data_IF_850989402529
#
_entry.id   IF_850989402529
#
_cell.length_a   1.000
_cell.length_b   1.000
_cell.length_c   1.000
_cell.angle_alpha   90.00
_cell.angle_beta   90.00
_cell.angle_gamma   90.00
#
_symmetry.space_group_name_H-M   'P 1'
#
loop_
_entity.id
_entity.type
_entity.pdbx_description
1 polymer ?
#
# COMPACT_ATOMS: atom_id res chain seq x y z
N UNK A 1 12.54 24.91 0.62
CA UNK A 1 12.62 23.88 1.79
C UNK A 1 13.92 23.52 2.10
N UNK A 2 14.26 23.02 3.02
CA UNK A 2 16.01 23.50 2.90
C UNK A 2 16.62 22.17 2.01
N UNK A 3 15.92 20.75 1.89
CA UNK A 3 16.28 19.69 1.84
C UNK A 3 16.16 19.88 0.08
N UNK A 4 15.43 20.39 -0.62
CA UNK A 4 15.48 20.71 -2.12
C UNK A 4 16.08 21.50 -2.51
N UNK A 5 16.96 22.18 -2.17
CA UNK A 5 18.54 23.34 -2.37
C UNK A 5 19.17 22.24 -1.97
N UNK A 6 19.58 21.14 -1.69
CA UNK A 6 20.69 20.62 -0.88
C UNK A 6 20.53 19.28 -1.55
N UNK A 7 19.58 18.74 -2.17
CA UNK A 7 18.96 18.01 -3.17
C UNK A 7 19.71 18.02 -4.52
N UNK A 8 19.09 19.23 -5.00
CA UNK A 8 19.61 19.80 -5.98
C UNK A 8 20.81 20.01 -6.41
N UNK A 9 21.59 20.83 -5.03
CA UNK A 9 22.69 20.82 -5.26
C UNK A 9 23.98 19.44 -5.63
N UNK A 10 23.41 18.49 -5.18
CA UNK A 10 24.08 17.15 -4.59
C UNK A 10 23.82 17.14 -6.24
N UNK A 11 22.54 16.86 -7.09
CA UNK A 11 22.33 16.31 -8.88
C UNK A 11 23.12 17.32 -10.03
N UNK A 12 23.23 18.62 -9.41
CA UNK A 12 24.74 19.17 -10.42
C UNK A 12 26.06 18.81 -10.01
N UNK A 13 26.67 19.05 -9.11
CA UNK A 13 27.22 17.59 -8.27
C UNK A 13 27.45 16.77 -8.91
N UNK A 14 26.88 15.93 -9.03
CA UNK A 14 26.77 15.20 -9.41
C UNK A 14 27.29 15.16 -10.93
N UNK A 15 26.10 15.58 -11.59
CA UNK A 15 26.37 15.58 -13.19
C UNK A 15 27.39 16.51 -13.45
N UNK A 16 27.82 17.10 -12.97
CA UNK A 16 29.16 17.89 -13.18
C UNK A 16 30.28 17.00 -13.79
N UNK A 17 30.05 15.72 -12.97
CA UNK A 17 31.34 14.82 -13.12
C UNK A 17 31.18 13.74 -14.25
N UNK A 18 30.15 14.21 -14.94
CA UNK A 18 29.96 13.34 -16.12
C UNK A 18 30.22 13.91 -17.48
N UNK A 19 30.23 12.87 -18.50
CA UNK A 19 30.13 13.83 -20.17
C UNK A 19 29.02 14.24 -20.35
N UNK A 20 28.52 15.23 -21.54
CA UNK A 20 27.18 15.84 -21.53
C UNK A 20 26.66 14.81 -22.72
N UNK A 21 27.35 14.21 -22.96
CA UNK A 21 26.86 13.20 -24.45
C UNK A 21 27.23 11.57 -23.35
N UNK A 22 26.75 11.71 -22.16
CA UNK A 22 26.13 10.18 -21.58
C UNK A 22 25.71 9.14 -22.35
N UNK A 23 24.85 9.61 -22.84
CA UNK A 23 24.11 8.83 -23.71
C UNK A 23 24.50 8.03 -24.83
N UNK A 24 25.80 8.74 -25.40
CA UNK A 24 26.91 8.25 -26.53
C UNK A 24 27.69 7.48 -26.19
N UNK A 25 28.15 7.50 -24.69
CA UNK A 25 29.28 6.83 -24.34
C UNK A 25 29.21 5.80 -23.57
N UNK A 26 29.19 4.73 -23.80
CA UNK A 26 29.61 2.92 -23.51
C UNK A 26 28.43 2.74 -22.25
N UNK A 27 27.20 2.66 -22.92
CA UNK A 27 25.70 3.28 -22.16
C UNK A 27 25.33 2.66 -20.90
N UNK A 28 25.86 1.40 -20.59
CA UNK A 28 25.64 0.59 -19.63
C UNK A 28 26.41 1.01 -18.09
N UNK A 29 27.77 0.76 -18.46
CA UNK A 29 28.86 1.35 -17.21
C UNK A 29 29.00 2.47 -17.13
N UNK A 30 28.28 3.49 -17.89
CA UNK A 30 28.65 5.02 -17.20
C UNK A 30 26.91 5.51 -16.71
N UNK A 31 25.95 4.40 -17.27
CA UNK A 31 24.94 4.65 -16.40
C UNK A 31 24.91 4.07 -14.81
N UNK A 32 25.41 3.34 -14.95
CA UNK A 32 25.42 2.30 -13.83
C UNK A 32 26.61 3.18 -12.72
N UNK A 33 27.88 3.37 -13.46
CA UNK A 33 28.19 4.95 -12.12
C UNK A 33 27.45 6.04 -11.64
N UNK A 34 27.04 6.52 -13.01
CA UNK A 34 25.38 7.63 -12.46
C UNK A 34 24.89 6.99 -11.30
N UNK A 35 24.14 5.98 -11.45
CA UNK A 35 23.32 5.18 -10.87
C UNK A 35 23.82 5.08 -9.56
N UNK A 36 25.20 5.13 -9.29
CA UNK A 36 25.75 4.27 -7.77
C UNK A 36 25.95 6.03 -7.40
N UNK A 37 26.22 6.92 -7.91
CA UNK A 37 27.20 8.26 -7.08
C UNK A 37 25.32 8.62 -7.34
N UNK A 38 24.39 8.88 -7.53
CA UNK A 38 23.17 9.22 -7.00
C UNK A 38 22.72 8.70 -5.71
N UNK A 39 22.98 7.30 -5.76
CA UNK A 39 22.73 6.89 -4.58
C UNK A 39 23.04 7.39 -3.04
N UNK A 40 24.27 8.29 -3.44
CA UNK A 40 25.26 8.87 -2.29
C UNK A 40 24.28 10.51 -1.95
N UNK A 41 23.23 10.92 -2.72
CA UNK A 41 22.84 11.86 -2.27
C UNK A 41 22.60 12.00 -0.69
N UNK A 42 22.77 12.57 0.20
CA UNK A 42 22.07 12.34 1.17
C UNK A 42 21.09 13.16 2.05
N UNK A 43 19.78 12.61 1.49
CA UNK A 43 18.43 13.01 1.14
C UNK A 43 17.88 11.59 1.12
N UNK A 44 17.03 11.58 2.07
CA UNK A 44 16.20 10.41 2.46
C UNK A 44 15.23 10.19 1.30
N UNK A 45 14.99 9.04 0.41
CA UNK A 45 14.75 8.35 -0.93
C UNK A 45 14.88 9.44 -1.92
N UNK A 46 15.34 10.16 -2.18
CA UNK A 46 15.61 10.95 -3.83
C UNK A 46 16.63 10.80 -4.01
N UNK A 47 17.98 9.89 -3.69
CA UNK A 47 18.71 9.34 -4.37
C UNK A 47 18.60 7.85 -4.86
N UNK A 48 17.86 7.18 -4.34
CA UNK A 48 17.65 6.08 -4.65
C UNK A 48 16.23 6.24 -5.61
N UNK A 49 15.19 6.96 -5.77
CA UNK A 49 14.33 7.79 -6.21
C UNK A 49 15.07 7.96 -7.99
N UNK A 50 16.08 8.51 -8.10
CA UNK A 50 16.58 9.03 -9.02
C UNK A 50 17.65 8.35 -9.50
N UNK A 51 18.51 7.26 -9.06
CA UNK A 51 19.06 5.87 -9.33
C UNK A 51 18.13 4.91 -10.06
N UNK A 52 17.17 4.84 -9.49
CA UNK A 52 15.83 3.61 -10.07
C UNK A 52 15.26 4.56 -11.15
N UNK A 53 14.97 5.27 -11.12
CA UNK A 53 14.67 5.94 -12.81
C UNK A 53 15.86 5.62 -14.32
N UNK A 54 16.97 5.99 -13.83
CA UNK A 54 18.32 5.84 -14.42
C UNK A 54 18.77 4.74 -14.78
N UNK A 55 18.28 3.78 -13.61
CA UNK A 55 18.40 2.68 -13.56
C UNK A 55 17.29 1.55 -14.74
N UNK A 56 15.86 2.31 -14.52
CA UNK A 56 14.81 1.71 -15.24
C UNK A 56 14.82 2.10 -16.95
N UNK A 57 15.64 3.30 -16.99
CA UNK A 57 15.60 3.39 -18.44
C UNK A 57 16.67 2.67 -19.35
N UNK A 58 17.48 2.11 -18.38
CA UNK A 58 18.15 1.05 -19.30
C UNK A 58 17.62 0.01 -19.71
N UNK A 59 16.33 -0.28 -18.87
CA UNK A 59 15.77 -2.12 -19.29
C UNK A 59 14.75 -1.51 -20.05
N UNK A 60 13.98 -0.29 -19.98
CA UNK A 60 12.88 0.04 -21.06
C UNK A 60 12.87 0.51 -22.39
N UNK A 61 14.14 -0.53 -23.22
CA UNK A 61 14.43 -0.75 -24.62
C UNK A 61 13.26 -1.30 -25.40
N UNK A 62 12.12 -1.55 -24.72
CA UNK A 62 10.71 -1.92 -25.22
C UNK A 62 9.37 -2.22 -24.80
N UNK A 63 8.87 -0.89 -24.52
CA UNK A 63 7.88 -0.49 -23.70
C UNK A 63 7.23 0.54 -23.37
N UNK A 64 8.00 1.43 -24.01
CA UNK A 64 6.82 2.61 -24.56
C UNK A 64 7.39 3.78 -23.06
N UNK A 65 8.35 3.52 -22.02
CA UNK A 65 8.33 3.96 -21.00
C UNK A 65 9.50 5.43 -21.82
N UNK A 66 10.16 6.08 -20.45
CA UNK A 66 11.14 6.81 -21.17
C UNK A 66 12.77 6.74 -21.07
N UNK A 67 13.11 6.88 -22.46
CA UNK A 67 14.41 6.54 -22.25
C UNK A 67 15.34 7.07 -21.86
N UNK A 68 16.92 6.86 -21.35
CA UNK A 68 17.97 7.09 -20.65
C UNK A 68 18.01 9.05 -21.11
N UNK A 69 17.68 9.60 -22.54
CA UNK A 69 18.39 10.87 -22.90
C UNK A 69 17.15 10.97 -22.09
N UNK A 70 15.40 11.38 -22.20
CA UNK A 70 14.51 11.81 -21.70
C UNK A 70 14.82 11.86 -19.91
N UNK A 71 15.40 10.78 -19.29
CA UNK A 71 15.33 10.87 -17.65
C UNK A 71 17.05 11.85 -17.51
N UNK A 72 18.10 11.72 -18.71
CA UNK A 72 19.06 12.61 -17.97
C UNK A 72 18.71 14.07 -18.48
N UNK A 73 17.72 14.54 -19.55
CA UNK A 73 17.68 15.72 -19.46
C UNK A 73 16.59 16.13 -18.39
N UNK A 74 15.43 15.62 -17.78
CA UNK A 74 14.61 15.66 -16.65
C UNK A 74 16.00 15.78 -15.52
N UNK A 75 16.73 14.98 -15.39
CA UNK A 75 17.59 15.14 -14.58
C UNK A 75 18.57 16.96 -14.13
N UNK A 76 18.93 17.20 -15.74
CA UNK A 76 19.16 18.87 -16.02
C UNK A 76 18.33 19.88 -16.06
N UNK A 77 17.42 19.36 -15.72
CA UNK A 77 16.39 20.16 -15.60
C UNK A 77 16.04 20.67 -14.64
N UNK A 78 16.12 20.10 -13.30
CA UNK A 78 15.92 19.79 -11.79
C UNK A 78 17.22 20.50 -11.39
N UNK A 79 18.14 21.17 -11.90
CA UNK A 79 19.12 21.93 -11.74
C UNK A 79 18.73 22.92 -11.38
N UNK A 80 18.08 24.02 -12.17
CA UNK A 80 17.35 25.06 -12.60
C UNK A 80 16.77 26.10 -11.40
N UNK A 81 16.28 25.58 -10.89
CA UNK A 81 15.25 26.01 -9.58
C UNK A 81 14.78 24.45 -8.77
N UNK A 82 14.29 24.92 -7.31
CA UNK A 82 13.62 24.11 -6.48
C UNK A 82 12.44 23.72 -7.28
N UNK A 83 11.67 24.45 -7.77
CA UNK A 83 10.40 24.02 -8.53
C UNK A 83 10.56 23.05 -9.84
N UNK A 84 11.63 23.20 -10.72
CA UNK A 84 11.91 22.19 -11.30
C UNK A 84 12.29 21.02 -10.87
N UNK A 85 12.82 21.30 -9.87
CA UNK A 85 13.24 19.91 -8.85
C UNK A 85 11.97 18.97 -8.55
N UNK A 86 11.36 19.75 -8.21
CA UNK A 86 9.40 19.29 -7.82
C UNK A 86 9.25 18.80 -8.61
N UNK A 87 8.75 19.28 -9.94
CA UNK A 87 7.81 18.77 -11.29
C UNK A 87 8.77 17.86 -11.92
N UNK A 88 10.35 17.87 -11.47
CA UNK A 88 11.08 16.48 -12.03
C UNK A 88 10.58 15.54 -10.89
N UNK A 89 10.62 15.49 -9.98
CA UNK A 89 9.98 14.30 -9.13
C UNK A 89 8.67 13.38 -9.39
N UNK A 90 7.77 14.76 -9.62
CA UNK A 90 6.57 14.24 -9.70
C UNK A 90 6.21 13.52 -10.91
N UNK A 91 7.06 14.32 -12.25
CA UNK A 91 6.95 13.67 -13.68
C UNK A 91 7.94 12.53 -13.40
N UNK A 92 8.33 11.96 -12.74
CA UNK A 92 8.49 10.51 -12.54
C UNK A 92 7.62 9.37 -11.58
N UNK A 93 6.64 10.20 -11.61
CA UNK A 93 5.92 9.57 -10.56
C UNK A 93 5.49 9.44 -8.95
N UNK A 94 6.70 10.21 -8.95
CA UNK A 94 6.38 10.39 -7.07
C UNK A 94 5.60 11.09 -6.69
N UNK A 95 5.12 11.18 -5.50
CA UNK A 95 4.51 11.51 -4.70
C UNK A 95 4.96 12.89 -3.89
N UNK A 96 4.87 14.05 -4.07
CA UNK A 96 6.24 15.08 -3.40
C UNK A 96 5.73 15.48 -2.17
N UNK A 97 3.90 15.33 -2.12
CA UNK A 97 3.51 15.96 -0.77
C UNK A 97 3.99 14.66 0.07
N UNK A 98 3.57 13.19 0.29
CA UNK A 98 4.35 12.51 1.41
C UNK A 98 5.87 12.44 1.58
N UNK A 99 6.51 12.77 0.28
CA UNK A 99 8.13 12.76 0.13
C UNK A 99 8.36 14.04 1.39
N UNK A 100 8.17 15.02 1.32
CA UNK A 100 8.19 16.65 2.09
C UNK A 100 7.74 15.97 3.53
N UNK A 101 6.36 15.22 3.90
CA UNK A 101 6.16 14.59 4.97
C UNK A 101 7.18 13.71 5.69
N UNK A 102 7.50 12.81 5.10
CA UNK A 102 8.71 11.92 4.83
C UNK A 102 10.03 12.63 5.70
N UNK A 103 10.69 13.41 4.63
CA UNK A 103 11.81 14.49 4.62
C UNK A 103 11.70 14.43 6.14
N UNK A 104 10.60 15.71 6.51
CA UNK A 104 10.84 16.79 7.16
C UNK A 104 10.43 15.55 8.87
N UNK A 105 9.56 15.14 8.51
CA UNK A 105 9.65 13.40 9.95
C UNK A 105 10.95 13.16 10.13
N UNK A 106 12.20 12.46 8.96
CA UNK A 106 13.40 12.25 9.41
C UNK A 106 14.11 13.75 10.10
N UNK A 107 13.98 14.67 8.89
CA UNK A 107 15.02 15.95 9.89
C UNK A 107 14.64 15.85 11.31
N UNK A 108 13.21 16.21 11.72
CA UNK A 108 12.85 16.09 13.02
C UNK A 108 13.65 15.15 14.00
N UNK A 109 13.38 14.12 13.91
CA UNK A 109 13.74 12.98 14.26
C UNK A 109 15.64 13.31 14.30
N UNK A 110 15.91 13.30 13.62
CA UNK A 110 17.72 13.74 13.68
C UNK A 110 18.02 14.63 14.51
N UNK A 111 17.04 15.78 14.18
CA UNK A 111 17.54 17.32 15.59
C UNK A 111 17.10 16.47 16.87
N UNK A 112 16.05 16.22 16.84
CA UNK A 112 15.64 15.66 18.34
C UNK A 112 17.25 14.95 18.92
N UNK A 113 17.66 14.03 18.37
CA UNK A 113 18.81 12.66 18.31
C UNK A 113 19.82 13.31 18.54
N UNK A 114 19.72 14.89 18.62
CA UNK A 114 21.10 16.01 18.80
C UNK A 114 22.60 15.57 18.55
N UNK A 115 22.91 14.77 17.58
CA UNK A 115 23.95 13.77 17.59
C UNK A 115 24.16 13.55 15.72
N UNK A 116 25.11 14.14 14.95
CA UNK A 116 25.98 13.53 14.10
C UNK A 116 26.07 12.25 14.67
N UNK A 117 25.24 11.02 14.43
CA UNK A 117 25.49 10.00 14.82
C UNK A 117 26.58 9.39 14.17
N UNK A 118 27.43 9.09 15.08
CA UNK A 118 28.77 8.59 14.61
C UNK A 118 28.74 6.69 13.90
N UNK A 119 27.64 6.43 15.07
CA UNK A 119 27.21 5.50 14.98
C UNK A 119 26.07 4.86 14.07
N UNK A 120 25.72 4.08 13.16
CA UNK A 120 24.61 3.53 12.72
C UNK A 120 23.09 3.36 13.62
N UNK A 121 21.98 4.56 12.53
CA UNK A 121 20.66 4.01 13.54
C UNK A 121 19.85 3.92 12.62
N UNK A 122 19.12 2.35 11.79
CA UNK A 122 18.32 2.14 11.32
C UNK A 122 17.30 2.57 11.93
N UNK A 123 16.16 3.10 10.86
CA UNK A 123 14.56 3.35 11.46
C UNK A 123 14.07 3.07 10.43
N UNK A 124 12.56 2.68 10.55
CA UNK A 124 11.09 2.59 9.54
C UNK A 124 10.32 4.04 10.05
N UNK A 125 9.89 4.59 9.00
CA UNK A 125 8.72 5.88 9.05
C UNK A 125 7.51 4.84 9.76
N UNK A 126 6.42 6.11 10.07
CA UNK A 126 5.47 4.95 10.45
C UNK A 126 4.61 4.25 9.23
N UNK A 127 4.27 2.97 9.05
CA UNK A 127 3.87 2.68 8.67
C UNK A 127 2.24 2.68 8.07
N UNK A 128 2.45 3.06 6.44
CA UNK A 128 0.81 3.00 5.86
C UNK A 128 0.17 1.90 5.65
N UNK A 129 -0.72 1.66 6.47
CA UNK A 129 -2.33 0.24 5.61
C UNK A 129 -2.53 0.50 4.75
N UNK A 130 -2.79 -0.03 3.84
CA UNK A 130 -3.59 -0.13 2.31
C UNK A 130 -4.08 -1.53 1.86
N UNK A 131 -5.22 -1.29 2.06
CA UNK A 131 -6.41 -2.22 2.27
C UNK A 131 -6.17 -2.48 0.68
N UNK A 132 -6.01 -3.48 0.37
CA UNK A 132 -5.92 -3.84 -1.08
C UNK A 132 -7.87 -4.36 -1.43
N UNK A 133 -8.50 -3.39 -2.03
CA UNK A 133 -9.96 -4.60 -2.47
C UNK A 133 -10.14 -4.51 -3.96
N UNK A 134 -10.49 -5.74 -4.60
CA UNK A 134 -11.03 -6.92 -3.86
C UNK A 134 -10.15 -8.17 -3.61
N UNK A 135 -8.86 -7.49 -4.17
CA UNK A 135 -7.82 -8.86 -4.58
C UNK A 135 -7.27 -8.64 -2.80
N UNK A 136 -7.29 -9.45 -2.25
CA UNK A 136 -6.71 -9.69 -0.67
C UNK A 136 -4.80 -9.81 -0.03
N UNK A 137 -4.52 -8.78 -1.07
CA UNK A 137 -3.11 -8.64 -0.85
C UNK A 137 -2.71 -6.81 -0.51
N UNK A 138 -3.56 -7.18 0.85
CA UNK A 138 -3.61 -5.57 1.60
C UNK A 138 -2.10 -5.16 1.64
N UNK A 139 -1.71 -3.67 1.74
CA UNK A 139 -0.57 -3.70 1.90
C UNK A 139 0.05 -2.73 2.95
N UNK A 140 1.30 -2.95 3.71
CA UNK A 140 1.86 -2.52 4.60
C UNK A 140 2.87 -1.72 4.24
N UNK A 141 3.23 -0.22 4.15
CA UNK A 141 4.16 0.09 3.19
C UNK A 141 4.69 1.34 4.89
N UNK A 142 6.12 1.63 4.25
CA UNK A 142 7.27 2.22 4.86
C UNK A 142 8.23 2.34 4.38
N UNK A 143 8.76 3.12 4.51
CA UNK A 143 10.41 3.43 4.26
C UNK A 143 11.29 3.10 5.80
N UNK A 144 12.39 2.23 4.64
CA UNK A 144 13.46 1.73 5.90
C UNK A 144 15.19 2.71 5.32
N UNK A 145 15.26 2.79 6.28
CA UNK A 145 16.46 3.75 6.47
C UNK A 145 17.87 4.12 7.34
N UNK A 146 18.62 4.29 7.31
CA UNK A 146 19.74 4.04 8.00
C UNK A 146 20.17 6.17 8.22
N UNK A 147 19.54 6.39 9.31
CA UNK A 147 19.88 8.11 9.60
C UNK A 147 21.19 8.62 10.21
N UNK A 148 21.98 7.43 10.66
CA UNK A 148 22.95 7.53 11.22
C UNK A 148 24.21 7.69 10.29
N UNK A 149 25.11 7.45 11.05
CA UNK A 149 26.48 7.48 10.63
C UNK A 149 27.09 5.76 10.52
N UNK A 150 28.22 5.77 9.68
CA UNK A 150 28.28 4.36 9.05
C UNK A 150 27.62 3.45 8.31
N UNK A 151 27.92 2.51 7.76
CA UNK A 151 27.09 1.69 7.17
C UNK A 151 26.28 -0.09 7.48
N UNK A 152 25.11 -0.39 7.11
CA UNK A 152 24.55 -1.72 7.77
C UNK A 152 23.51 -2.47 6.90
N UNK A 153 24.32 -3.94 7.48
CA UNK A 153 23.47 -4.68 6.50
C UNK A 153 22.29 -5.33 7.33
N UNK A 154 21.12 -5.78 5.96
CA UNK A 154 19.82 -6.01 6.62
C UNK A 154 19.85 -7.53 5.68
N UNK A 155 20.35 -8.32 6.92
CA UNK A 155 20.09 -10.17 6.02
C UNK A 155 18.99 -10.65 5.75
N UNK A 156 17.37 -10.06 6.76
CA UNK A 156 16.56 -10.82 6.50
C UNK A 156 15.53 -9.56 7.53
N UNK A 157 14.26 -9.18 7.09
CA UNK A 157 13.03 -8.66 7.81
C UNK A 157 12.07 -9.67 7.68
N UNK A 158 11.78 -9.59 9.32
CA UNK A 158 10.91 -10.70 9.77
C UNK A 158 9.73 -10.10 10.04
N UNK A 159 8.14 -10.30 9.47
CA UNK A 159 7.37 -10.05 10.27
C UNK A 159 6.38 -10.92 11.45
N UNK A 160 6.54 -10.58 12.50
CA UNK A 160 6.17 -11.46 14.05
C UNK A 160 4.54 -11.29 13.80
N UNK A 161 3.77 -12.25 13.84
CA UNK A 161 2.08 -11.82 14.49
C UNK A 161 2.42 -12.16 15.87
N UNK A 162 2.28 -11.55 16.49
CA UNK A 162 2.36 -11.87 18.08
C UNK A 162 0.73 -12.64 18.82
N UNK A 163 -0.36 -11.97 17.96
CA UNK A 163 -1.37 -12.32 18.02
C UNK A 163 -2.79 -12.31 16.67
N UNK A 164 -3.88 -13.27 16.71
CA UNK A 164 -4.60 -13.04 15.52
C UNK A 164 -6.08 -13.28 16.28
N UNK A 165 -6.65 -12.52 15.99
CA UNK A 165 -8.35 -12.79 16.29
C UNK A 165 -9.37 -12.71 15.12
N UNK A 166 -10.34 -13.19 15.44
CA UNK A 166 -11.57 -13.42 14.10
C UNK A 166 -11.36 -11.78 13.72
N UNK A 167 -11.65 -11.05 12.42
CA UNK A 167 -12.35 -10.15 11.89
C UNK A 167 -13.58 -10.13 11.44
N UNK A 168 -14.48 -9.74 12.18
CA UNK A 168 -16.04 -9.68 12.28
C UNK A 168 -16.41 -8.60 11.33
N UNK A 169 -15.59 -7.89 11.22
CA UNK A 169 -16.00 -6.34 10.39
C UNK A 169 -16.07 -6.88 8.70
N UNK A 170 -17.15 -6.75 8.00
CA UNK A 170 -17.82 -6.68 6.48
C UNK A 170 -17.11 -5.46 5.52
N UNK A 171 -16.66 -5.72 4.73
CA UNK A 171 -16.13 -4.78 3.67
C UNK A 171 -17.43 -5.20 2.82
N UNK A 172 -18.66 -3.87 2.50
CA UNK A 172 -19.47 -4.59 1.50
C UNK A 172 -18.86 -3.02 0.47
N UNK A 173 -17.53 -3.01 0.01
CA UNK A 173 -17.44 -1.92 -1.20
C UNK A 173 -17.18 -2.98 -2.16
N UNK A 174 -17.33 -2.21 -3.75
CA UNK A 174 -16.69 -2.92 -4.83
C UNK A 174 -15.83 -2.53 -5.10
N UNK A 175 -14.86 -3.33 -6.31
CA UNK A 175 -13.79 -3.42 -6.26
C UNK A 175 -13.15 -2.49 -7.61
N UNK A 176 -12.21 -1.18 -7.00
CA UNK A 176 -11.09 -0.59 -8.21
C UNK A 176 -9.71 -1.38 -8.07
N UNK A 177 -9.48 -2.39 -8.97
CA UNK A 177 -7.89 -2.48 -9.36
C UNK A 177 -7.23 -1.37 -9.03
N UNK A 178 -5.85 -1.48 -8.16
CA UNK A 178 -4.59 -0.82 -8.18
C UNK A 178 -3.39 -0.99 -8.78
N UNK A 179 -2.44 -0.52 -8.99
CA UNK A 179 -0.81 -0.50 -9.81
C UNK A 179 -0.32 -1.08 -8.91
N UNK A 180 1.38 -1.54 -9.52
CA UNK A 180 2.49 -2.36 -9.40
C UNK A 180 3.44 -1.65 -9.02
N UNK A 181 4.44 -2.20 -7.57
CA UNK A 181 5.61 -1.83 -7.11
C UNK A 181 6.36 -2.53 -7.11
N UNK A 182 7.58 -2.63 -5.96
CA UNK A 182 8.40 -3.90 -5.25
C UNK A 182 7.57 -4.65 -4.54
N UNK A 183 6.85 -5.50 -4.51
CA UNK A 183 6.85 -6.24 -3.40
C UNK A 183 6.52 -7.51 -3.01
N UNK A 184 6.95 -7.43 -1.57
CA UNK A 184 7.23 -8.48 -0.89
C UNK A 184 6.03 -8.90 -0.42
N UNK A 185 5.97 -10.62 -1.01
CA UNK A 185 4.46 -10.71 -0.32
C UNK A 185 4.91 -12.32 0.43
N UNK A 186 3.50 -11.74 1.20
CA UNK A 186 3.55 -12.82 2.28
C UNK A 186 1.60 -13.63 2.28
N UNK A 187 1.75 -14.67 2.59
CA UNK A 187 0.50 -15.37 2.93
C UNK A 187 0.49 -15.46 4.45
N UNK A 188 -0.97 -14.73 5.16
CA UNK A 188 -0.61 -14.89 6.66
C UNK A 188 -1.76 -16.25 6.93
N UNK A 189 -1.78 -17.13 8.10
CA UNK A 189 -2.41 -17.94 8.47
C UNK A 189 -2.25 -17.93 10.30
N UNK A 190 -3.39 -18.32 10.63
CA UNK A 190 -3.26 -18.39 12.23
C UNK A 190 -2.30 -19.32 12.74
N UNK A 191 -1.65 -20.16 12.27
CA UNK A 191 -1.09 -21.16 12.70
C UNK A 191 0.59 -21.10 12.98
N UNK A 192 0.76 -19.52 12.05
CA UNK A 192 2.07 -19.43 11.49
C UNK A 192 2.52 -17.92 12.12
N UNK A 193 3.45 -17.50 13.16
CA UNK A 193 3.84 -16.10 13.74
C UNK A 193 4.99 -15.39 13.39
N UNK A 194 6.23 -16.40 12.50
CA UNK A 194 7.17 -15.77 12.19
C UNK A 194 7.36 -16.06 10.50
N UNK A 195 7.64 -14.67 9.76
CA UNK A 195 7.61 -14.50 8.18
C UNK A 195 8.75 -13.78 7.74
N UNK A 196 9.48 -14.28 7.43
CA UNK A 196 11.31 -13.71 7.05
C UNK A 196 10.99 -13.39 5.62
N UNK A 197 10.25 -12.38 5.53
CA UNK A 197 9.95 -11.84 4.06
C UNK A 197 11.28 -11.33 3.26
N UNK A 198 12.44 -11.16 4.08
CA UNK A 198 13.21 -11.05 2.36
C UNK A 198 13.48 -12.55 1.91
N UNK A 199 13.66 -13.29 2.78
CA UNK A 199 14.13 -14.72 2.16
C UNK A 199 13.11 -15.04 1.58
N UNK A 200 11.74 -15.16 1.71
CA UNK A 200 10.66 -15.83 1.40
C UNK A 200 10.40 -15.63 0.02
N UNK A 201 10.83 -14.10 -0.40
CA UNK A 201 11.22 -13.96 -1.95
C UNK A 201 12.43 -13.77 -2.50
N UNK A 202 13.84 -14.63 -2.18
CA UNK A 202 15.02 -14.73 -2.65
C UNK A 202 15.52 -13.55 -2.59
N UNK A 203 15.44 -12.39 -2.26
CA UNK A 203 15.78 -11.43 -2.17
C UNK A 203 17.36 -11.23 -1.07
N UNK A 204 18.42 -10.54 -2.43
CA UNK A 204 19.79 -10.68 -1.01
C UNK A 204 19.77 -9.91 -0.36
N UNK A 205 20.47 -9.74 0.69
CA UNK A 205 20.77 -8.47 1.69
C UNK A 205 20.89 -7.34 1.51
N UNK A 206 20.10 -5.99 1.99
CA UNK A 206 20.22 -5.10 1.47
C UNK A 206 21.21 -4.54 2.43
N UNK A 207 22.02 -2.97 1.93
CA UNK A 207 22.94 -2.39 2.09
C UNK A 207 22.83 -1.13 2.23
N UNK A 208 22.43 -0.71 3.86
CA UNK A 208 22.33 0.83 4.04
C UNK A 208 23.47 1.42 4.33
N UNK A 209 23.82 2.82 3.62
CA UNK A 209 25.28 3.60 4.08
C UNK A 209 24.59 4.54 5.04
N UNK A 210 25.58 5.97 5.30
CA UNK A 210 25.63 6.66 6.15
C UNK A 210 24.16 7.84 5.30
N UNK A 211 23.43 8.71 6.48
CA UNK A 211 22.80 9.71 5.91
C UNK A 211 21.82 9.71 5.61
N UNK A 212 21.05 8.00 5.36
CA UNK A 212 20.18 7.78 4.11
C UNK A 212 20.27 7.32 3.69
N UNK A 213 22.13 7.09 3.09
CA UNK A 213 21.99 6.63 1.84
C UNK A 213 21.49 5.13 1.67
N UNK A 214 20.64 5.00 0.46
CA UNK A 214 20.52 3.70 -0.08
C UNK A 214 18.74 3.30 0.86
N UNK A 215 18.28 4.22 0.85
CA UNK A 215 17.24 4.37 1.81
C UNK A 215 15.41 3.58 1.14
N UNK A 216 15.12 2.89 1.13
CA UNK A 216 14.40 2.19 0.04
C UNK A 216 12.62 2.29 0.85
N UNK A 217 11.31 2.47 -0.16
CA UNK A 217 9.94 2.18 0.61
C UNK A 217 9.78 0.69 0.29
N UNK A 218 9.34 -0.08 1.49
CA UNK A 218 9.18 -1.35 1.48
C UNK A 218 7.81 -1.89 0.97
N UNK A 219 7.25 -2.33 0.39
CA UNK A 219 5.63 -2.25 0.84
C UNK A 219 5.66 -3.88 0.80
N UNK A 220 5.03 -4.68 1.98
CA UNK A 220 4.56 -5.77 2.52
C UNK A 220 3.67 -6.23 1.93
N UNK A 221 3.23 -6.90 0.61
CA UNK A 221 1.82 -7.32 0.42
C UNK A 221 1.39 -8.40 0.87
N UNK A 222 0.66 -8.14 1.54
CA UNK A 222 -0.12 -9.63 2.45
C UNK A 222 -1.44 -10.08 2.46
N UNK A 223 -1.70 -11.39 2.08
CA UNK A 223 -2.98 -11.90 1.97
C UNK A 223 -3.21 -13.13 3.25
N UNK A 224 -4.18 -13.27 3.58
CA UNK A 224 -4.92 -14.49 4.44
C UNK A 224 -5.33 -15.40 4.06
N UNK A 225 -5.43 -16.93 4.66
CA UNK A 225 -5.58 -17.71 4.56
C UNK A 225 -7.00 -17.83 5.15
N UNK A 226 -7.50 -17.02 6.11
CA UNK A 226 -8.75 -16.29 6.68
C UNK A 226 -9.51 -15.12 7.24
N UNK A 227 -10.30 -14.90 7.34
CA UNK A 227 -10.99 -13.57 7.92
C UNK A 227 -9.98 -13.37 9.55
N UNK A 228 -9.57 -12.58 9.44
CA UNK A 228 -8.18 -12.29 10.54
C UNK A 228 -7.82 -10.94 11.06
N UNK A 229 -8.21 -10.23 12.09
CA UNK A 229 -7.05 -9.22 12.60
C UNK A 229 -6.10 -9.62 12.94
N UNK A 230 -4.90 -9.32 12.64
CA UNK A 230 -2.96 -10.09 12.38
C UNK A 230 -2.71 -9.04 13.61
N UNK A 231 -2.08 -9.24 15.04
CA UNK A 231 -1.40 -7.74 15.23
C UNK A 231 -0.13 -8.48 15.36
N UNK A 232 0.94 -7.13 14.29
CA UNK A 232 2.11 -7.58 13.68
C UNK A 232 3.25 -6.57 14.44
N UNK A 233 4.78 -6.94 14.43
CA UNK A 233 5.81 -6.16 14.38
C UNK A 233 6.44 -6.43 13.45
N UNK A 234 7.27 -5.91 12.93
CA UNK A 234 8.34 -5.73 12.02
C UNK A 234 9.66 -5.88 12.68
N UNK A 235 10.57 -6.82 12.69
CA UNK A 235 11.77 -7.04 13.11
C UNK A 235 12.48 -6.94 12.11
N UNK A 236 13.81 -6.42 12.02
CA UNK A 236 15.07 -6.46 11.30
C UNK A 236 16.16 -6.49 12.23
N UNK A 237 16.78 -7.90 12.02
CA UNK A 237 17.87 -7.89 12.45
C UNK A 237 19.12 -6.76 11.07
N UNK A 238 19.98 -6.20 12.03
CA UNK A 238 21.30 -5.77 11.21
C UNK A 238 22.70 -5.93 11.82
N UNK A 239 23.47 -5.53 10.97
CA UNK A 239 25.23 -5.82 11.43
C UNK A 239 25.34 -4.60 11.14
N UNK A 240 26.30 -3.98 11.63
CA UNK A 240 27.07 -2.84 11.59
C UNK A 240 28.01 -3.11 11.11
N UNK A 241 28.22 -2.68 9.95
CA UNK A 241 29.31 -2.81 8.72
C UNK A 241 31.05 -2.28 9.39
N UNK A 242 31.04 -1.30 10.24
CA UNK A 242 32.16 -0.88 11.23
C UNK A 242 32.66 -1.36 12.08
N UNK A 243 31.69 -1.90 13.12
CA UNK A 243 32.11 -2.65 14.42
C UNK A 243 31.77 -4.50 14.35
N UNK A 244 31.32 -4.85 13.23
CA UNK A 244 30.70 -6.28 13.02
C UNK A 244 29.41 -6.84 14.10
N UNK A 245 29.00 -5.81 14.93
CA UNK A 245 28.28 -6.01 16.08
C UNK A 245 26.43 -6.48 15.09
N UNK A 246 25.93 -7.55 16.13
CA UNK A 246 24.46 -7.39 15.25
C UNK A 246 23.79 -6.78 16.73
N UNK A 247 22.91 -5.88 15.71
CA UNK A 247 21.81 -4.99 16.29
C UNK A 247 20.36 -5.83 15.39
N UNK A 248 19.21 -5.30 16.69
CA UNK A 248 17.53 -5.44 16.09
C UNK A 248 17.35 -3.80 16.31
N UNK A 249 16.42 -3.91 15.12
CA UNK A 249 15.49 -2.88 15.10
C UNK A 249 13.83 -3.33 15.03
N UNK A 250 12.95 -3.35 15.80
CA UNK A 250 11.89 -3.47 16.27
C UNK A 250 11.28 -2.62 16.13
N UNK A 251 9.87 -2.62 15.49
CA UNK A 251 8.63 -1.84 15.07
C UNK A 251 7.22 -2.60 15.52
N UNK A 252 6.47 -1.86 15.93
CA UNK A 252 6.72 -0.80 16.51
C UNK A 252 7.37 -1.19 18.29
N UNK A 253 7.94 -0.02 18.50
CA UNK A 253 9.09 -0.06 20.02
C UNK A 253 7.87 -1.44 21.14
N UNK A 254 8.54 -1.91 21.79
CA UNK A 254 8.01 -3.09 22.62
C UNK A 254 6.91 -2.70 23.38
N UNK A 255 7.45 -1.64 24.06
CA UNK A 255 6.20 -0.67 24.83
C UNK A 255 5.35 0.05 24.59
N UNK A 256 5.00 0.06 22.81
CA UNK A 256 4.06 0.54 22.05
C UNK A 256 3.22 -1.04 21.52
N UNK A 257 2.08 -0.96 21.26
CA UNK A 257 0.67 -1.81 20.55
C UNK A 257 1.26 -2.50 19.68
N UNK A 258 1.51 -3.41 18.65
CA UNK A 258 1.44 -3.94 17.51
C UNK A 258 0.47 -3.50 16.65
N UNK A 259 0.98 -3.39 14.72
CA UNK A 259 0.67 -2.74 14.34
C UNK A 259 -0.95 -3.97 13.61
N UNK A 260 -1.96 -3.66 14.06
CA UNK A 260 -3.13 -4.19 12.98
C UNK A 260 -3.33 -3.88 12.17
N UNK A 261 -3.60 -5.65 11.45
CA UNK A 261 -3.51 -5.61 10.21
C UNK A 261 -4.65 -6.61 9.76
N UNK A 262 -6.06 -5.62 9.05
CA UNK A 262 -6.96 -6.20 9.27
C UNK A 262 -7.46 -7.15 8.18
N UNK A 263 -7.96 -8.14 7.82
CA UNK A 263 -8.77 -8.54 6.81
C UNK A 263 -10.26 -8.52 7.08
N UNK A 264 -11.01 -7.43 6.79
CA UNK A 264 -12.00 -7.83 6.43
C UNK A 264 -13.12 -8.73 5.79
N UNK A 265 -13.90 -9.39 6.26
CA UNK A 265 -14.83 -10.57 5.28
C UNK A 265 -15.37 -9.67 3.94
N UNK A 266 -15.00 -10.18 2.90
CA UNK A 266 -15.41 -9.56 1.88
C UNK A 266 -16.22 -10.82 0.85
N UNK A 267 -17.10 -10.79 0.41
CA UNK A 267 -17.47 -11.88 -0.56
C UNK A 267 -16.74 -11.80 -1.77
N UNK A 268 -15.91 -11.08 -2.37
CA UNK A 268 -14.66 -11.15 -3.45
C UNK A 268 -13.89 -11.78 -2.92
N UNK A 269 -13.15 -12.45 -1.95
CA UNK A 269 -12.13 -12.86 -1.47
C UNK A 269 -12.00 -14.09 -1.88
N UNK A 270 -10.91 -14.50 -3.04
CA UNK A 270 -10.66 -15.78 -3.77
C UNK A 270 -10.97 -17.20 -3.19
N UNK A 271 -11.15 -18.28 -4.23
CA UNK A 271 -11.17 -19.27 -3.96
C UNK A 271 -10.51 -20.17 -2.59
N UNK A 272 -9.81 -19.55 -1.44
CA UNK A 272 -9.11 -20.07 -0.38
C UNK A 272 -9.82 -19.71 0.71
N UNK A 273 -10.46 -18.64 0.69
CA UNK A 273 -11.70 -18.39 1.95
C UNK A 273 -13.32 -18.54 1.95
N UNK A 274 -13.09 -19.76 2.51
CA UNK A 274 -14.45 -20.26 2.16
C UNK A 274 -15.09 -20.04 3.79
N UNK A 275 -16.63 -20.67 3.85
CA UNK A 275 -17.03 -20.63 5.02
C UNK A 275 -16.44 -21.52 5.84
N UNK A 276 -16.42 -22.33 5.30
CA UNK A 276 -15.97 -23.57 6.40
C UNK A 276 -14.26 -23.19 7.03
N UNK A 277 -13.69 -22.76 6.13
CA UNK A 277 -12.58 -22.33 7.36
C UNK A 277 -12.15 -20.42 7.59
N UNK A 278 -13.51 -19.81 7.52
CA UNK A 278 -13.82 -18.87 8.45
C UNK A 278 -13.73 -18.79 9.77
N UNK A 279 -13.17 -17.90 10.20
CA UNK A 279 -13.00 -17.62 11.71
C UNK A 279 -13.94 -16.68 12.29
N UNK A 280 -14.79 -16.95 13.47
CA UNK A 280 -16.40 -16.51 14.02
C UNK A 280 -16.87 -15.76 12.60
N UNK A 281 -17.65 -17.02 11.83
CA UNK A 281 -18.02 -17.03 10.86
C UNK A 281 -19.70 -16.62 11.29
N UNK A 282 -20.06 -17.48 12.62
CA UNK A 282 -21.21 -17.42 13.02
C UNK A 282 -21.64 -15.56 13.31
N UNK A 283 -20.57 -14.86 13.68
CA UNK A 283 -20.27 -13.20 14.08
C UNK A 283 -20.89 -12.32 12.95
N UNK A 284 -19.79 -12.66 11.94
CA UNK A 284 -19.66 -12.19 10.56
C UNK A 284 -20.98 -12.56 9.75
N UNK A 285 -21.59 -13.78 9.96
CA UNK A 285 -23.04 -14.30 10.06
C UNK A 285 -24.09 -13.21 10.13
N UNK A 286 -24.44 -13.05 11.21
CA UNK A 286 -24.81 -12.19 12.52
C UNK A 286 -24.99 -10.82 12.02
N UNK A 287 -23.55 -9.84 11.92
CA UNK A 287 -23.59 -8.53 11.16
C UNK A 287 -23.84 -8.44 9.81
N UNK A 288 -23.87 -9.76 9.03
CA UNK A 288 -24.65 -9.58 7.21
C UNK A 288 -25.84 -9.23 7.41
N UNK A 289 -26.40 -10.26 8.52
CA UNK A 289 -28.01 -9.84 8.75
C UNK A 289 -28.75 -9.00 9.12
N UNK A 290 -28.05 -8.19 9.87
CA UNK A 290 -28.49 -7.03 10.94
C UNK A 290 -28.34 -6.21 9.74
N UNK A 291 -27.22 -5.99 8.83
CA UNK A 291 -26.73 -4.62 8.05
C UNK A 291 -27.58 -5.09 7.03
N UNK A 292 -28.05 -6.14 6.56
CA UNK A 292 -28.86 -6.67 5.55
C UNK A 292 -30.64 -5.81 6.01
N UNK A 293 -30.83 -6.57 7.00
CA UNK A 293 -32.14 -5.94 8.11
C UNK A 293 -31.95 -4.52 7.85
N UNK A 294 -31.52 -3.54 8.62
CA UNK A 294 -31.72 -2.34 8.16
C UNK A 294 -31.55 -1.47 6.76
N UNK A 295 -30.19 -2.24 5.59
CA UNK A 295 -30.71 -1.84 4.31
C UNK A 295 -32.40 -1.85 3.96
N UNK A 296 -32.81 -3.03 4.09
CA UNK A 296 -34.20 -3.55 3.62
C UNK A 296 -35.51 -2.93 4.21
N UNK A 297 -35.29 -2.03 5.80
CA UNK A 297 -35.93 -1.46 5.97
C UNK A 297 -35.99 -0.05 5.59
N UNK A 298 -34.68 0.22 5.23
CA UNK A 298 -34.20 1.80 4.37
C UNK A 298 -35.22 1.83 3.23
N UNK A 299 -35.00 1.02 2.19
CA UNK A 299 -35.66 0.17 1.20
C UNK A 299 -37.04 0.31 1.05
N UNK A 300 -37.74 -0.31 2.30
CA UNK A 300 -39.04 -0.79 2.12
C UNK A 300 -39.93 1.04 2.94
N UNK A 301 -38.96 2.05 3.71
CA UNK A 301 -39.42 3.29 3.90
C UNK A 301 -39.94 3.78 2.79
N UNK A 302 -39.07 4.02 1.81
CA UNK A 302 -38.48 4.36 0.34
C UNK A 302 -39.54 4.17 -0.79
N UNK A 303 -40.43 5.09 -1.14
CA UNK A 303 -40.97 4.45 -2.66
C UNK A 303 -39.46 5.28 -3.60
N UNK A 304 -39.97 4.06 -4.80
CA UNK A 304 -39.12 4.50 -6.17
C UNK A 304 -40.01 5.80 -6.40
N UNK A 305 -38.97 7.33 -6.72
CA UNK A 305 -39.34 8.03 -7.19
C UNK A 305 -38.68 8.81 -8.51
N UNK A 306 -39.05 9.65 -9.34
CA UNK A 306 -38.34 10.14 -10.27
C UNK A 306 -37.20 11.53 -9.58
N UNK A 307 -37.58 11.66 -8.62
CA UNK A 307 -36.35 12.82 -8.00
C UNK A 307 -35.09 12.62 -7.86
N UNK A 308 -34.03 13.13 -8.52
CA UNK A 308 -32.82 12.66 -8.07
C UNK A 308 -31.87 12.97 -6.80
N UNK A 309 -33.19 13.65 -6.43
CA UNK A 309 -32.34 14.28 -4.47
C UNK A 309 -32.96 13.21 -3.25
N UNK A 310 -33.80 12.34 -4.08
CA UNK A 310 -34.39 11.16 -3.63
C UNK A 310 -33.35 10.00 -3.01
N UNK A 311 -32.98 9.83 -4.55
CA UNK A 311 -32.09 8.69 -4.39
C UNK A 311 -31.25 9.15 -3.74
N UNK A 312 -29.82 10.62 -4.15
CA UNK A 312 -28.81 10.75 -3.22
C UNK A 312 -29.35 10.64 -1.28
N UNK A 313 -30.53 10.75 -0.91
CA UNK A 313 -30.89 10.32 0.38
C UNK A 313 -30.92 9.38 0.66
N UNK A 314 -31.39 8.09 -0.07
CA UNK A 314 -31.04 6.48 0.03
C UNK A 314 -29.92 6.04 -0.04
N UNK A 315 -28.87 6.90 -0.56
CA UNK A 315 -27.57 6.53 -0.94
C UNK A 315 -26.59 7.00 0.54
N UNK A 316 -27.11 8.24 1.30
CA UNK A 316 -26.51 8.63 2.08
C UNK A 316 -26.83 7.92 3.32
N UNK A 317 -28.21 7.29 3.61
CA UNK A 317 -28.38 6.51 4.44
C UNK A 317 -27.77 5.25 4.62
N UNK A 318 -27.93 4.50 2.96
CA UNK A 318 -27.10 3.27 2.34
C UNK A 318 -25.78 3.57 2.98
N UNK A 319 -24.70 4.86 2.69
CA UNK A 319 -23.34 4.87 3.25
C UNK A 319 -23.06 4.62 4.93
N UNK A 320 -24.34 4.84 5.43
CA UNK A 320 -24.26 5.16 7.07
C UNK A 320 -24.10 3.90 7.53
N UNK A 321 -24.90 2.60 6.65
CA UNK A 321 -24.33 1.22 7.14
C UNK A 321 -23.60 0.85 6.09
N UNK A 322 -22.75 1.33 5.45
CA UNK A 322 -21.57 0.91 4.80
C UNK A 322 -21.12 0.07 3.24
N UNK A 323 -22.28 0.58 2.78
CA UNK A 323 -22.75 0.40 1.25
C UNK A 323 -22.57 1.78 0.51
N UNK A 324 -21.13 1.96 0.39
CA UNK A 324 -20.57 3.26 0.03
C UNK A 324 -20.61 3.52 -1.68
N UNK A 325 -21.26 2.18 -2.18
CA UNK A 325 -21.19 2.63 -3.30
C UNK A 325 -22.76 3.01 -4.51
N UNK A 326 -23.37 3.18 -3.33
CA UNK A 326 -25.07 3.91 -3.31
C UNK A 326 -26.53 2.37 -4.09
N UNK A 327 -27.52 2.68 -4.34
CA UNK A 327 -28.46 1.88 -4.29
C UNK A 327 -28.35 1.34 -5.59
N UNK A 328 -27.49 1.75 -6.59
CA UNK A 328 -27.54 1.16 -8.31
C UNK A 328 -26.63 0.08 -8.50
N UNK A 329 -25.20 0.16 -6.82
CA UNK A 329 -24.73 -0.82 -7.26
C UNK A 329 -25.10 -1.99 -5.79
N UNK A 330 -26.49 -1.44 -5.20
CA UNK A 330 -26.76 -2.73 -4.21
C UNK A 330 -26.96 -4.00 -4.61
N UNK A 331 -27.49 -4.37 -5.76
CA UNK A 331 -27.77 -5.57 -6.49
C UNK A 331 -26.88 -6.46 -7.04
N UNK A 332 -25.45 -5.58 -7.45
CA UNK A 332 -24.24 -6.21 -7.95
C UNK A 332 -23.69 -6.55 -6.61
N UNK A 333 -23.36 -6.07 -4.79
CA UNK A 333 -22.97 -6.42 -4.17
C UNK A 333 -23.57 -7.64 -3.67
N UNK A 334 -25.40 -7.85 -4.02
CA UNK A 334 -25.99 -8.74 -3.42
C UNK A 334 -25.61 -10.06 -3.94
N UNK A 335 -25.51 -10.32 -5.35
CA UNK A 335 -25.05 -10.83 -6.52
C UNK A 335 -23.60 -11.95 -5.43
N UNK A 336 -22.69 -11.17 -5.27
CA UNK A 336 -21.39 -11.35 -4.49
C UNK A 336 -22.09 -12.15 -3.06
N UNK A 337 -22.49 -11.69 -2.18
CA UNK A 337 -22.22 -11.93 -1.39
C UNK A 337 -23.76 -13.08 -0.69
N UNK A 338 -24.68 -13.42 -2.11
CA UNK A 338 -25.74 -14.53 -1.55
C UNK A 338 -24.92 -15.42 -1.26
N UNK A 339 -24.05 -15.98 -2.74
CA UNK A 339 -23.55 -17.12 -2.41
C UNK A 339 -22.79 -17.71 -1.35
N UNK A 340 -21.79 -17.31 -1.07
CA UNK A 340 -21.31 -17.18 0.09
C UNK A 340 -22.17 -17.17 1.77
N UNK A 341 -22.87 -16.31 1.57
CA UNK A 341 -23.55 -16.07 2.76
C UNK A 341 -24.70 -17.52 3.16
N UNK A 342 -25.19 -18.03 1.74
CA UNK A 342 -26.51 -18.91 1.52
C UNK A 342 -25.61 -20.21 2.29
N UNK A 343 -24.14 -20.57 1.99
CA UNK A 343 -23.30 -21.62 2.37
C UNK A 343 -23.16 -20.99 3.88
N UNK A 344 -22.44 -20.23 4.75
CA UNK A 344 -22.97 -20.13 6.13
C UNK A 344 -23.79 -19.98 6.78
N UNK A 345 -25.17 -20.01 6.29
CA UNK A 345 -26.07 -20.03 6.55
C UNK A 345 -26.54 -21.45 7.04
N UNK A 346 -26.67 -22.13 6.16
CA UNK A 346 -26.41 -24.02 6.21
C UNK A 346 -25.48 -24.17 6.87
N UNK A 347 -24.17 -23.76 7.01
CA UNK A 347 -22.91 -24.05 8.16
C UNK A 347 -23.47 -23.84 9.60
N UNK A 348 -24.01 -22.78 9.73
CA UNK A 348 -24.74 -22.55 10.85
C UNK A 348 -25.84 -22.51 11.70
N UNK A 349 -26.38 -23.17 10.74
CA UNK A 349 -27.90 -23.95 10.70
C UNK A 349 -28.69 -22.74 11.22
N UNK A 350 -28.62 -21.95 10.70
CA UNK A 350 -29.55 -20.22 11.05
C UNK A 350 -30.56 -19.84 9.59
N UNK A 351 -31.12 -21.24 9.47
CA UNK A 351 -32.01 -21.41 8.03
C UNK A 351 -33.03 -19.98 8.00
N UNK A 352 -33.20 -19.52 9.06
CA UNK A 352 -34.30 -17.75 9.30
C UNK A 352 -33.84 -16.42 8.95
N UNK A 353 -32.20 -16.42 8.50
CA UNK A 353 -31.52 -15.66 8.01
C UNK A 353 -31.82 -16.06 6.47
N UNK A 354 -32.05 -16.11 6.06
CA UNK A 354 -32.34 -16.50 4.05
C UNK A 354 -33.45 -15.88 4.00
N UNK A 355 -34.97 -15.95 4.55
CA UNK A 355 -35.62 -14.70 4.95
C UNK A 355 -35.40 -13.12 4.64
N UNK A 356 -34.25 -12.82 5.63
CA UNK A 356 -33.67 -11.75 4.98
C UNK A 356 -33.05 -11.02 4.15
N UNK A 357 -32.22 -12.03 3.69
CA UNK A 357 -31.60 -12.17 2.15
C UNK A 357 -32.66 -12.16 0.97
N UNK A 358 -33.61 -12.79 0.68
CA UNK A 358 -34.86 -12.96 -0.19
C UNK A 358 -35.54 -11.65 0.02
N UNK A 359 -35.90 -10.67 1.25
CA UNK A 359 -36.75 -9.92 1.14
C UNK A 359 -35.66 -8.36 0.62
N UNK A 360 -34.90 -8.31 1.07
CA UNK A 360 -33.47 -7.28 0.89
C UNK A 360 -33.62 -7.47 -0.70
N UNK A 361 -33.47 -8.81 -1.22
CA UNK A 361 -33.16 -8.71 -2.78
C UNK A 361 -34.90 -8.36 -3.50
N UNK A 362 -35.77 -8.91 -2.87
CA UNK A 362 -36.64 -7.80 -3.19
C UNK A 362 -36.88 -6.32 -3.53
N UNK A 363 -36.77 -5.99 -2.05
CA UNK A 363 -36.89 -4.71 -1.87
C UNK A 363 -36.15 -4.04 -2.73
N UNK A 364 -34.40 -4.46 -3.43
CA UNK A 364 -33.96 -4.15 -4.85
C UNK A 364 -34.47 -3.94 -6.15
N UNK A 365 -35.25 -4.82 -6.37
CA UNK A 365 -36.15 -5.37 -7.68
C UNK A 365 -37.21 -3.83 -7.94
N UNK A 366 -37.51 -3.46 -6.57
CA UNK A 366 -38.40 -2.50 -6.83
C UNK A 366 -37.79 -0.69 -7.30
N UNK A 367 -36.28 -0.84 -7.28
CA UNK A 367 -35.51 0.01 -8.37
C UNK A 367 -35.10 0.19 -9.30
N UNK A 368 -34.90 0.89 -10.33
CA UNK A 368 -34.91 1.23 -11.57
C UNK A 368 -33.08 0.27 -12.13
N UNK A 369 -32.89 -0.96 -12.26
CA UNK A 369 -31.14 -0.99 -12.84
C UNK A 369 -31.08 -0.25 -13.57
N UNK A 370 -30.29 0.73 -13.74
CA UNK A 370 -29.42 1.25 -14.64
C UNK A 370 -29.60 3.07 -14.87
N UNK A 371 -30.22 4.18 -14.25
CA UNK A 371 -30.23 5.23 -14.60
C UNK A 371 -29.30 5.99 -14.19
N UNK A 372 -28.12 5.58 -13.02
CA UNK A 372 -27.42 6.09 -12.78
C UNK A 372 -25.79 6.09 -13.26
N UNK A 373 -25.62 5.28 -14.20
CA UNK A 373 -24.42 4.81 -15.20
C UNK A 373 -24.22 5.95 -16.27
N UNK A 374 -24.22 7.16 -15.63
CA UNK A 374 -24.92 8.62 -16.19
C UNK A 374 -23.31 9.23 -16.27
N UNK A 375 -22.42 8.29 -17.18
CA UNK A 375 -20.66 9.06 -16.71
C UNK A 375 -20.09 8.75 -18.18
N UNK A 376 -20.62 8.74 -19.20
CA UNK A 376 -19.67 8.83 -20.44
C UNK A 376 -19.20 7.52 -21.20
N UNK A 377 -19.72 6.66 -21.57
CA UNK A 377 -19.74 5.88 -23.03
C UNK A 377 -20.35 6.14 -23.64
N UNK A 378 -21.04 6.58 -24.17
CA UNK A 378 -21.76 7.18 -26.07
C UNK A 378 -20.22 6.76 -26.63
N UNK A 379 -20.43 5.87 -27.01
CA UNK A 379 -19.72 5.40 -28.13
C UNK A 379 -20.85 4.71 -29.28
N UNK A 380 -20.91 5.62 -30.16
CA UNK A 380 -21.99 5.14 -31.42
C UNK A 380 -21.72 4.07 -32.28
N UNK A 381 -22.86 3.29 -32.45
CA UNK A 381 -22.60 2.41 -33.96
C UNK A 381 -21.46 1.67 -33.90
#
# INVERSE_FOLDING_TARGET
MEWLTEARKQVDGILSKFPRDLAEAAKETAVELLSEELKKIPVPLVGTILSKAVKQALKSRAAGGPGIGDVLELLQDMQRSDDDFLHGLTALGEDVDRLNALIGSVVKLVEETKSALTVPKLIISEPEYNPKYPVSDNELNFCLMNIGGGAVKVPEMNLIVEKCEPETKIDYTAPAAPPIFLRLKVRLSPNTFHYPLLQLNNEPFRRYGAHAEGAEDVCVQMSSETNARYYTRIRIPYKEMTTDQDKELVYPPLDKPPIPVSFPYAPCWDRHVTPDNMLGREAVLTEIINTFGIARLILEETSPSDDAAHYKLIDEKLHEIGFFMGLGYLPYVLDRFIPPVARMIKAEKQYGALKVVLELTHQTMRYPRGQFFGGGWRGSN
#
